data_IF_320866666821
#
_entry.id   IF_320866666821
#
_cell.length_a   1.000
_cell.length_b   1.000
_cell.length_c   1.000
_cell.angle_alpha   90.00
_cell.angle_beta   90.00
_cell.angle_gamma   90.00
#
_symmetry.space_group_name_H-M   'P 1'
#
loop_
_entity.id
_entity.type
_entity.pdbx_description
1 polymer ?
#
# COMPACT_ATOMS: atom_id res chain seq x y z
N UNK A 1 7.74 8.84 -1.94
CA UNK A 1 8.16 9.39 -2.92
C UNK A 1 9.30 10.35 -3.18
N UNK A 2 9.95 9.59 -3.78
CA UNK A 2 11.97 10.85 -3.48
C UNK A 2 12.04 11.21 -4.88
N UNK A 3 12.23 9.74 -5.66
CA UNK A 3 13.09 9.66 -6.89
C UNK A 3 12.35 10.32 -8.53
N UNK A 4 12.74 11.55 -8.67
CA UNK A 4 12.38 12.26 -10.17
C UNK A 4 13.81 13.01 -10.44
N UNK A 5 13.54 13.37 -11.72
CA UNK A 5 14.70 14.47 -11.64
C UNK A 5 14.30 16.12 -11.68
N UNK A 6 15.89 16.55 -10.90
CA UNK A 6 15.79 18.00 -10.78
C UNK A 6 15.44 19.10 -11.26
N UNK A 7 15.81 18.35 -13.05
CA UNK A 7 15.74 19.32 -13.83
C UNK A 7 14.29 20.39 -14.61
N UNK A 8 14.38 20.69 -15.41
CA UNK A 8 13.15 20.51 -16.09
C UNK A 8 12.17 19.42 -16.11
N UNK A 9 12.33 18.43 -16.14
CA UNK A 9 11.34 17.42 -16.21
C UNK A 9 11.13 16.83 -14.69
N UNK A 10 11.29 17.65 -13.39
CA UNK A 10 10.15 17.30 -12.14
C UNK A 10 9.11 16.64 -11.82
N UNK A 11 9.04 15.87 -11.45
CA UNK A 11 7.34 15.54 -11.59
C UNK A 11 6.71 14.66 -13.04
N UNK A 12 7.69 14.95 -14.18
CA UNK A 12 7.42 14.44 -15.18
C UNK A 12 7.67 12.95 -15.12
N UNK A 13 8.95 12.76 -14.77
CA UNK A 13 9.59 11.31 -15.24
C UNK A 13 9.54 11.07 -13.43
N UNK A 14 9.26 9.83 -13.34
CA UNK A 14 9.51 8.97 -11.80
C UNK A 14 9.49 7.26 -12.10
N UNK A 15 10.00 6.59 -10.62
CA UNK A 15 10.00 5.25 -10.66
C UNK A 15 8.84 4.72 -9.99
N UNK A 16 8.63 2.77 -10.31
CA UNK A 16 7.82 2.31 -10.33
C UNK A 16 8.15 2.50 -8.22
N UNK A 17 7.71 2.57 -7.50
CA UNK A 17 7.57 1.78 -5.92
C UNK A 17 8.07 0.45 -6.23
N UNK A 18 8.92 0.01 -5.36
CA UNK A 18 9.61 -1.38 -4.60
C UNK A 18 8.66 -2.61 -5.18
N UNK A 19 7.02 -2.28 -4.56
CA UNK A 19 6.47 -3.30 -4.52
C UNK A 19 5.38 -3.08 -5.66
N UNK A 20 5.33 -2.07 -6.39
CA UNK A 20 4.47 -2.05 -7.78
C UNK A 20 4.27 -2.74 -8.53
N UNK A 21 3.20 -3.00 -9.01
CA UNK A 21 3.35 -3.89 -10.34
C UNK A 21 1.86 -3.19 -11.15
N UNK A 22 2.29 -3.82 -12.62
CA UNK A 22 1.39 -2.94 -13.53
C UNK A 22 0.67 -4.80 -13.83
N UNK A 23 -1.36 -4.22 -13.38
CA UNK A 23 -1.82 -5.31 -13.89
C UNK A 23 -2.40 -5.49 -15.25
N UNK A 24 -2.94 -6.31 -15.89
CA UNK A 24 -3.57 -6.61 -17.39
C UNK A 24 -4.05 -5.41 -18.28
N UNK A 25 -4.65 -4.25 -17.20
CA UNK A 25 -5.91 -3.51 -18.07
C UNK A 25 -4.42 -2.04 -17.84
N UNK A 26 -3.14 -2.59 -17.16
CA UNK A 26 -2.49 -1.09 -16.88
C UNK A 26 -2.30 -0.13 -16.15
N UNK A 27 -3.04 -0.90 -15.01
CA UNK A 27 -3.53 0.39 -13.54
C UNK A 27 -1.82 -0.14 -12.97
N UNK A 28 -1.38 0.18 -12.03
CA UNK A 28 -0.71 -0.18 -10.54
C UNK A 28 -0.98 -0.15 -10.23
N UNK A 29 -0.65 -1.59 -8.84
CA UNK A 29 -1.26 -2.23 -8.26
C UNK A 29 -0.16 -2.33 -7.06
N UNK A 30 -0.36 -2.00 -5.68
CA UNK A 30 0.14 -2.58 -4.58
C UNK A 30 0.04 -3.10 -3.82
N UNK A 31 0.86 -3.87 -2.90
CA UNK A 31 -0.11 -5.20 -2.06
C UNK A 31 -0.23 -4.60 -0.71
N UNK A 32 -1.29 -5.08 -0.22
CA UNK A 32 -1.57 -5.15 1.25
C UNK A 32 -2.03 -6.12 2.53
N UNK A 33 -1.85 -6.53 3.19
CA UNK A 33 -2.17 -7.29 4.10
C UNK A 33 -3.35 -7.42 4.51
N UNK A 34 -4.33 -8.15 4.48
CA UNK A 34 -5.94 -8.14 5.00
C UNK A 34 -6.19 -7.68 6.52
N UNK A 35 -6.93 -7.03 6.53
CA UNK A 35 -7.02 -7.36 8.30
C UNK A 35 -8.40 -7.67 8.39
N UNK A 36 -9.00 -9.04 9.24
CA UNK A 36 -10.34 -9.65 9.43
C UNK A 36 -10.31 -9.53 11.08
N UNK A 37 -11.35 -9.14 10.84
CA UNK A 37 -11.94 -8.80 12.24
C UNK A 37 -10.91 -7.77 13.68
N UNK A 38 -10.04 -7.30 13.42
CA UNK A 38 -8.99 -6.68 13.50
C UNK A 38 -7.79 -7.44 14.21
N UNK A 39 -7.76 -8.46 13.27
CA UNK A 39 -6.40 -9.32 12.72
C UNK A 39 -5.77 -9.17 11.74
N UNK A 40 -4.47 -8.63 11.84
CA UNK A 40 -3.88 -8.78 10.48
C UNK A 40 -3.12 -10.09 10.45
N UNK A 41 -3.32 -10.60 8.84
CA UNK A 41 -3.27 -12.22 8.24
C UNK A 41 -2.20 -11.53 7.17
N UNK A 42 -1.81 -13.19 6.71
CA UNK A 42 -1.04 -13.02 5.93
C UNK A 42 -1.05 -13.13 4.27
N UNK A 43 -2.65 -13.02 4.31
CA UNK A 43 -3.20 -12.47 3.12
C UNK A 43 -2.52 -11.52 2.05
N UNK A 44 -2.13 -11.02 1.36
CA UNK A 44 -1.43 -10.74 0.55
C UNK A 44 -2.61 -10.45 -1.15
N UNK A 45 -3.09 -8.51 -0.87
CA UNK A 45 -4.13 -8.59 -1.67
C UNK A 45 -3.67 -7.44 -2.58
N UNK A 46 -3.18 -7.51 -3.30
CA UNK A 46 -3.06 -6.75 -4.75
C UNK A 46 -4.08 -5.37 -4.95
N UNK A 47 -3.96 -3.93 -5.46
CA UNK A 47 -5.79 -3.01 -5.25
C UNK A 47 -4.61 -2.10 -6.00
N UNK A 48 -6.01 -1.62 -6.87
CA UNK A 48 -5.60 -0.42 -7.74
C UNK A 48 -5.77 0.50 -6.75
N UNK A 49 -5.51 1.99 -7.30
CA UNK A 49 -5.88 3.23 -6.56
C UNK A 49 -7.22 3.39 -6.40
N UNK A 50 -8.39 2.73 -7.15
CA UNK A 50 -9.76 2.83 -7.22
C UNK A 50 -10.62 2.11 -6.31
N UNK A 51 -9.83 0.75 -5.68
CA UNK A 51 -9.97 -0.19 -5.18
C UNK A 51 -9.82 -0.04 -3.76
N UNK A 52 -8.36 0.54 -3.68
CA UNK A 52 -7.90 1.24 -2.74
C UNK A 52 -8.71 2.25 -1.34
N UNK A 53 -9.29 3.07 -2.31
CA UNK A 53 -10.19 3.71 -1.74
C UNK A 53 -11.56 3.53 -1.32
N UNK A 54 -11.93 2.18 -1.13
CA UNK A 54 -13.14 1.69 -0.44
C UNK A 54 -12.89 1.09 0.67
N UNK A 55 -11.15 1.42 1.43
CA UNK A 55 -10.66 0.30 2.67
C UNK A 55 -9.87 1.98 3.27
N UNK A 56 -10.11 1.78 4.96
CA UNK A 56 -8.73 2.17 5.67
C UNK A 56 -7.53 1.36 5.92
N UNK A 57 -6.74 1.99 5.17
CA UNK A 57 -5.45 1.34 5.03
C UNK A 57 -4.37 2.01 6.68
N UNK A 58 -4.18 1.17 7.57
CA UNK A 58 -3.21 1.27 8.65
C UNK A 58 -1.86 1.13 7.81
N UNK A 59 -1.04 1.82 9.05
CA UNK A 59 0.49 2.18 8.48
C UNK A 59 1.21 0.48 8.49
N UNK A 60 2.50 0.62 7.91
CA UNK A 60 3.15 -0.86 8.14
C UNK A 60 3.51 -0.74 9.91
N UNK A 61 3.85 0.26 10.17
CA UNK A 61 4.26 0.42 11.26
C UNK A 61 3.60 0.34 13.02
N UNK A 62 2.18 0.45 12.25
CA UNK A 62 1.28 0.12 13.47
C UNK A 62 1.22 -0.79 14.71
N UNK A 63 1.46 -0.93 15.88
CA UNK A 63 1.80 -1.71 16.59
C UNK A 63 0.78 -2.92 16.66
N UNK A 64 0.94 -3.84 16.62
CA UNK A 64 0.53 -5.48 16.67
C UNK A 64 1.10 -5.97 17.81
N UNK A 65 -0.19 -6.34 18.15
CA UNK A 65 -0.15 -7.37 19.79
C UNK A 65 0.34 -9.03 19.41
N UNK A 66 0.93 -9.86 20.17
CA UNK A 66 1.39 -10.77 20.23
C UNK A 66 0.64 -12.21 19.80
N UNK A 67 -1.51 -11.87 19.66
CA UNK A 67 -2.13 -12.51 18.65
C UNK A 67 -2.70 -12.03 17.38
N UNK A 68 -1.59 -11.30 17.06
CA UNK A 68 -1.61 -10.75 15.44
C UNK A 68 -2.80 -9.63 15.52
N UNK A 69 -3.85 -8.77 16.34
CA UNK A 69 -4.60 -8.13 16.75
C UNK A 69 -3.70 -6.78 16.94
N UNK A 70 -3.95 -5.58 15.71
CA UNK A 70 -3.50 -4.27 15.79
C UNK A 70 -4.00 -3.81 17.15
N UNK A 71 -2.86 -3.13 17.90
CA UNK A 71 -2.82 -2.10 19.02
C UNK A 71 -4.02 -1.32 18.48
N UNK A 72 -5.15 -0.87 19.32
CA UNK A 72 -6.01 0.50 19.15
C UNK A 72 -5.40 1.50 19.13
N UNK A 73 -5.79 2.45 17.63
CA UNK A 73 -5.02 4.05 17.74
C UNK A 73 -6.50 4.25 17.45
N UNK A 74 -7.80 3.96 17.19
CA UNK A 74 -8.91 4.47 17.07
C UNK A 74 -9.93 4.03 17.91
#
# INVERSE_FOLDING_TARGET
PIETPEGPNIGLIGALSTYARVNPFGFIETPYRRVRGGIVTDEIKYMAADEEENYVVAQANTPILPDGRLRDER
#
